data_IF_003432189818
#
_entry.id   IF_003432189818
#
_cell.length_a   1.000
_cell.length_b   1.000
_cell.length_c   1.000
_cell.angle_alpha   90.00
_cell.angle_beta   90.00
_cell.angle_gamma   90.00
#
_symmetry.space_group_name_H-M   'P 1'
#
loop_
_entity.id
_entity.type
_entity.pdbx_description
1 polymer ?
#
# COMPACT_ATOMS: atom_id res chain seq x y z
N UNK A 1 13.98 -16.67 -5.03
CA UNK A 1 13.03 -15.74 -4.30
C UNK A 1 11.95 -16.93 -5.00
N UNK A 2 10.85 -17.29 -4.41
CA UNK A 2 9.91 -18.51 -4.90
C UNK A 2 9.28 -17.79 -6.43
N UNK A 3 9.34 -18.75 -7.45
CA UNK A 3 9.03 -18.09 -8.84
C UNK A 3 8.21 -17.14 -8.83
N UNK A 4 7.15 -17.40 -8.08
CA UNK A 4 6.01 -16.48 -8.04
C UNK A 4 5.96 -15.02 -7.97
N UNK A 5 6.66 -14.97 -6.80
CA UNK A 5 7.14 -13.52 -6.44
C UNK A 5 8.04 -12.67 -6.80
N UNK A 6 9.30 -13.68 -7.57
CA UNK A 6 9.72 -13.00 -8.46
C UNK A 6 9.28 -12.73 -9.63
N UNK A 7 8.87 -13.05 -9.89
CA UNK A 7 7.71 -12.61 -11.78
C UNK A 7 7.06 -11.45 -11.47
N UNK A 8 6.44 -10.77 -10.27
CA UNK A 8 5.64 -10.28 -9.88
C UNK A 8 6.55 -9.33 -9.73
N UNK A 9 7.72 -9.21 -8.93
CA UNK A 9 9.07 -8.12 -8.54
C UNK A 9 9.50 -8.10 -10.08
N UNK A 10 9.69 -8.76 -11.22
CA UNK A 10 10.66 -8.26 -12.56
C UNK A 10 9.48 -7.89 -13.22
N UNK A 11 8.58 -8.46 -13.38
CA UNK A 11 7.36 -7.32 -13.91
C UNK A 11 6.64 -5.91 -13.78
N UNK A 12 7.04 -5.79 -11.90
CA UNK A 12 6.52 -4.68 -11.53
C UNK A 12 7.57 -3.81 -11.99
N UNK A 13 8.61 -3.82 -12.13
CA UNK A 13 9.76 -3.07 -12.38
C UNK A 13 9.78 -2.62 -13.74
N UNK A 14 9.43 -3.73 -14.79
CA UNK A 14 9.77 -3.63 -16.08
C UNK A 14 8.15 -2.46 -16.44
N UNK A 15 7.22 -2.74 -16.02
CA UNK A 15 5.94 -1.61 -15.65
C UNK A 15 6.38 -0.69 -15.16
N UNK A 16 7.22 0.12 -13.79
CA UNK A 16 7.10 1.00 -13.47
C UNK A 16 8.30 1.63 -14.14
N UNK A 17 9.31 1.02 -14.88
CA UNK A 17 10.69 1.68 -16.11
C UNK A 17 9.85 1.91 -17.72
N UNK A 18 8.83 0.88 -17.94
CA UNK A 18 8.46 1.16 -19.07
C UNK A 18 7.32 2.55 -18.88
N UNK A 19 6.14 2.52 -18.59
CA UNK A 19 5.27 3.70 -18.29
C UNK A 19 5.16 4.67 -17.43
N UNK A 20 5.74 4.83 -16.48
CA UNK A 20 6.36 5.87 -15.46
C UNK A 20 7.90 6.05 -15.26
N UNK A 21 9.05 5.72 -16.18
CA UNK A 21 10.45 5.81 -16.26
C UNK A 21 10.42 7.56 -15.75
N UNK A 22 9.91 8.18 -16.32
CA UNK A 22 9.75 9.88 -16.16
C UNK A 22 9.62 10.25 -14.65
N UNK A 23 8.88 9.46 -13.75
CA UNK A 23 8.29 9.95 -12.29
C UNK A 23 8.67 8.70 -11.45
N UNK A 24 9.85 7.96 -12.14
CA UNK A 24 10.41 7.00 -10.92
C UNK A 24 11.69 6.77 -10.96
N UNK A 25 12.52 6.02 -10.33
CA UNK A 25 13.72 5.16 -10.00
C UNK A 25 13.47 4.01 -9.21
N UNK A 26 13.82 2.90 -9.96
CA UNK A 26 13.72 1.39 -8.91
C UNK A 26 15.46 1.03 -8.80
N UNK A 27 14.59 -0.29 -7.71
CA UNK A 27 16.04 -0.32 -7.14
C UNK A 27 16.54 -1.63 -8.40
N UNK A 28 15.81 -1.93 -9.12
CA UNK A 28 16.73 -2.53 -10.83
C UNK A 28 17.34 -1.29 -11.08
N UNK A 29 17.09 -0.20 -11.46
CA UNK A 29 18.18 0.31 -11.82
C UNK A 29 18.89 1.16 -11.08
N UNK A 30 19.06 0.88 -9.51
CA UNK A 30 20.20 1.21 -8.81
C UNK A 30 21.02 -0.02 -8.63
N UNK A 31 20.84 -0.91 -8.88
CA UNK A 31 22.18 -2.21 -9.14
C UNK A 31 22.37 -2.17 -10.83
N UNK A 32 21.65 -1.90 -11.47
CA UNK A 32 22.31 -1.79 -12.48
C UNK A 32 23.58 -0.70 -12.87
N UNK A 33 23.18 0.71 -11.93
CA UNK A 33 24.02 1.82 -12.05
C UNK A 33 25.08 1.17 -10.89
N UNK A 34 24.94 0.66 -9.57
CA UNK A 34 26.64 -0.17 -8.96
C UNK A 34 26.98 -0.96 -9.22
N UNK A 35 26.70 -2.15 -10.24
CA UNK A 35 27.59 -2.69 -11.24
C UNK A 35 28.04 -2.06 -12.41
N UNK A 36 28.01 -1.07 -13.32
CA UNK A 36 28.19 -0.75 -13.70
C UNK A 36 29.61 0.22 -13.27
N UNK A 37 29.02 0.99 -12.38
CA UNK A 37 29.67 2.31 -12.26
C UNK A 37 30.09 2.84 -10.64
N UNK A 38 29.74 1.76 -9.63
CA UNK A 38 30.24 1.15 -8.19
C UNK A 38 29.10 1.92 -7.33
N UNK A 39 29.17 1.46 -5.81
CA UNK A 39 28.21 1.89 -4.88
C UNK A 39 27.90 3.57 -5.04
N UNK A 40 29.10 4.39 -5.36
CA UNK A 40 29.05 5.64 -4.79
C UNK A 40 28.29 6.46 -6.25
N UNK A 41 27.80 5.80 -7.29
CA UNK A 41 27.48 6.45 -8.43
C UNK A 41 26.08 5.82 -8.12
N UNK A 42 25.56 4.88 -7.63
CA UNK A 42 24.68 4.56 -7.12
C UNK A 42 23.48 5.09 -6.03
N UNK A 43 24.60 5.33 -5.39
CA UNK A 43 24.02 6.01 -3.84
C UNK A 43 23.76 7.79 -4.36
N UNK A 44 24.58 8.46 -5.07
CA UNK A 44 24.51 9.51 -5.80
C UNK A 44 22.97 9.81 -6.76
N UNK A 45 22.65 8.80 -7.85
CA UNK A 45 21.62 8.63 -8.82
C UNK A 45 20.32 8.49 -7.84
N UNK A 46 20.32 7.82 -7.01
CA UNK A 46 19.13 7.65 -5.84
C UNK A 46 19.14 9.33 -5.33
N UNK A 47 20.10 9.73 -5.03
CA UNK A 47 19.75 11.02 -3.94
C UNK A 47 19.11 11.71 -5.06
N UNK A 48 19.52 11.85 -6.13
CA UNK A 48 19.26 12.53 -7.30
C UNK A 48 17.77 12.71 -7.33
N UNK A 49 17.37 11.18 -7.85
CA UNK A 49 16.25 10.77 -7.90
C UNK A 49 15.22 11.50 -7.40
N UNK A 50 15.42 11.54 -5.93
CA UNK A 50 14.56 11.62 -4.54
C UNK A 50 14.52 13.30 -4.85
N UNK A 51 15.92 14.09 -5.27
CA UNK A 51 15.83 15.51 -5.20
C UNK A 51 15.28 15.98 -6.01
N UNK A 52 14.81 14.85 -7.34
CA UNK A 52 13.70 15.45 -8.78
C UNK A 52 12.45 14.97 -7.87
N UNK A 53 12.37 14.76 -7.01
CA UNK A 53 10.69 14.21 -6.28
C UNK A 53 10.29 13.22 -7.43
N UNK A 54 11.52 12.28 -7.69
CA UNK A 54 10.60 10.69 -8.37
C UNK A 54 10.78 9.68 -7.30
N UNK A 55 9.31 8.92 -7.32
CA UNK A 55 9.00 7.94 -6.14
C UNK A 55 10.11 6.53 -6.39
N UNK A 56 10.56 6.27 -5.56
CA UNK A 56 11.61 5.32 -5.14
C UNK A 56 11.02 3.85 -4.94
N UNK A 57 11.03 3.02 -6.04
CA UNK A 57 10.53 1.85 -6.06
C UNK A 57 11.31 0.83 -5.70
N UNK A 58 11.31 -0.21 -4.97
CA UNK A 58 12.33 -0.78 -3.64
C UNK A 58 11.44 -2.47 -3.84
N UNK A 59 12.19 -3.14 -3.84
CA UNK A 59 11.42 -4.62 -3.35
C UNK A 59 11.57 -5.32 -1.86
N UNK A 60 11.10 -6.07 -1.40
CA UNK A 60 10.77 -6.66 -0.13
C UNK A 60 10.71 -8.00 -0.31
N UNK A 61 11.62 -9.11 0.26
CA UNK A 61 10.68 -10.45 0.40
C UNK A 61 9.57 -10.04 1.92
N UNK A 62 8.60 -11.15 1.31
CA UNK A 62 7.69 -11.16 2.00
C UNK A 62 8.12 -11.49 3.52
N UNK A 63 9.10 -12.41 3.73
CA UNK A 63 9.18 -12.67 5.26
C UNK A 63 10.25 -11.63 5.89
N UNK A 64 10.66 -11.02 5.24
CA UNK A 64 12.07 -9.93 6.04
C UNK A 64 10.52 -8.71 6.23
N UNK A 65 10.24 -8.47 5.21
CA UNK A 65 8.70 -7.28 5.26
C UNK A 65 8.36 -7.70 6.53
N UNK A 66 7.36 -8.70 7.01
CA UNK A 66 6.53 -9.32 8.05
C UNK A 66 7.55 -8.46 9.41
N UNK A 67 8.71 -8.50 9.46
CA UNK A 67 9.43 -8.17 10.50
C UNK A 67 9.86 -6.87 10.55
N UNK A 68 9.77 -6.43 9.47
CA UNK A 68 10.25 -4.57 8.95
C UNK A 68 9.16 -3.86 9.42
N UNK A 69 7.64 -4.55 9.02
CA UNK A 69 6.68 -3.40 10.13
C UNK A 69 6.73 -3.96 10.94
N UNK A 70 7.20 -4.45 12.14
CA UNK A 70 7.17 -4.33 13.40
C UNK A 70 8.44 -3.68 13.60
N UNK A 71 9.50 -3.78 13.11
CA UNK A 71 10.84 -2.58 13.72
C UNK A 71 11.03 -1.51 13.33
N UNK A 72 10.58 -1.07 11.79
CA UNK A 72 10.83 -0.16 11.16
C UNK A 72 9.82 0.29 9.80
N UNK A 73 8.23 0.17 10.77
CA UNK A 73 7.06 0.77 9.83
C UNK A 73 6.79 2.02 8.78
N UNK A 74 8.25 3.12 9.60
CA UNK A 74 8.16 4.32 9.01
C UNK A 74 8.64 4.70 7.72
N UNK A 75 9.36 2.87 7.38
CA UNK A 75 10.14 2.77 6.33
C UNK A 75 9.39 2.87 4.75
N UNK A 76 8.08 2.35 5.16
CA UNK A 76 6.95 2.22 4.49
C UNK A 76 5.92 3.45 3.98
N UNK A 77 5.69 3.30 2.61
CA UNK A 77 4.74 3.93 2.24
C UNK A 77 3.62 3.27 1.71
N UNK A 78 3.39 3.12 0.41
CA UNK A 78 2.54 2.02 -0.39
C UNK A 78 3.13 0.67 -0.72
N UNK A 79 2.47 -0.39 -0.22
CA UNK A 79 3.44 -1.49 -0.67
C UNK A 79 2.12 -2.47 -1.80
N UNK A 80 2.88 -2.81 -2.66
CA UNK A 80 2.03 -3.94 -3.55
C UNK A 80 2.34 -4.91 -3.97
N UNK A 81 1.52 -5.84 -3.61
CA UNK A 81 2.03 -7.33 -3.69
C UNK A 81 0.83 -7.77 -4.00
N UNK A 82 1.38 -9.20 -4.12
CA UNK A 82 0.03 -10.14 -4.64
C UNK A 82 -1.15 -10.39 -3.85
N UNK A 83 -2.39 -11.07 -4.31
CA UNK A 83 -3.62 -11.29 -3.32
C UNK A 83 -3.67 -11.62 -1.87
N UNK A 84 -2.70 -12.92 -2.01
CA UNK A 84 -2.78 -13.85 -0.69
C UNK A 84 -1.65 -13.12 0.09
N UNK A 85 -0.54 -12.80 -0.59
CA UNK A 85 0.08 -11.81 0.64
C UNK A 85 -0.49 -10.32 1.06
N UNK A 86 -1.21 -9.79 0.56
CA UNK A 86 -2.32 -8.57 0.60
C UNK A 86 -2.31 -8.69 2.00
N UNK A 87 -3.53 -9.87 1.91
CA UNK A 87 -4.62 -10.10 2.79
C UNK A 87 -3.67 -10.85 4.35
N UNK A 88 -3.18 -11.00 4.01
CA UNK A 88 -2.22 -11.49 5.64
C UNK A 88 -1.42 -10.47 5.81
N UNK A 89 -0.85 -9.75 4.88
CA UNK A 89 -0.36 -8.00 5.63
C UNK A 89 -0.68 -7.61 5.87
N UNK A 90 -2.33 -6.78 5.10
CA UNK A 90 -3.26 -5.37 6.36
C UNK A 90 -3.66 -6.39 6.56
N UNK A 91 -3.88 -7.14 7.06
CA UNK A 91 -4.29 -7.43 8.35
C UNK A 91 -3.53 -7.33 9.19
N UNK A 92 -2.16 -7.96 9.08
CA UNK A 92 -1.03 -7.59 10.20
C UNK A 92 -0.86 -6.24 10.82
N UNK A 93 -1.31 -5.01 9.45
CA UNK A 93 -0.86 -3.83 9.62
C UNK A 93 -1.51 -3.29 10.61
N UNK A 94 -2.83 -3.86 9.77
CA UNK A 94 -4.51 -3.24 10.54
C UNK A 94 -4.30 -3.48 12.52
N UNK A 95 -3.73 -4.40 12.55
CA UNK A 95 -3.32 -5.21 14.13
C UNK A 95 -2.86 -3.92 14.91
N UNK A 96 -1.85 -3.68 13.87
CA UNK A 96 -0.43 -3.03 14.85
C UNK A 96 -1.18 -1.14 15.10
N UNK A 97 -1.83 -1.40 14.93
CA UNK A 97 -2.62 0.40 14.97
C UNK A 97 -3.90 0.61 15.87
N UNK A 98 -4.50 -0.59 15.86
CA UNK A 98 -5.81 -0.98 16.69
C UNK A 98 -6.92 -1.95 16.24
N UNK A 99 -6.59 -3.00 15.51
CA UNK A 99 -6.87 -3.75 14.93
C UNK A 99 -7.89 -3.47 13.41
N UNK A 100 -8.92 -4.55 12.92
CA UNK A 100 -9.30 -4.50 11.31
C UNK A 100 -10.15 -4.18 11.94
N UNK A 101 -10.99 -3.73 13.13
CA UNK A 101 -12.15 -2.98 13.59
C UNK A 101 -12.24 -1.35 12.43
N UNK A 102 -10.92 -0.68 12.82
CA UNK A 102 -10.89 0.30 12.24
C UNK A 102 -10.27 0.65 10.47
N UNK A 103 -9.63 -0.22 10.29
CA UNK A 103 -9.33 -0.22 8.49
C UNK A 103 -10.11 0.03 7.44
N UNK A 104 -10.21 0.99 6.80
CA UNK A 104 -10.94 0.81 5.96
C UNK A 104 -10.72 0.10 4.30
N UNK A 105 -11.87 -0.35 3.49
CA UNK A 105 -11.29 -1.07 2.30
C UNK A 105 -12.05 -0.55 1.26
N UNK A 106 -11.20 -0.73 0.28
CA UNK A 106 -11.97 -0.23 -1.50
C UNK A 106 -11.07 -1.02 -2.29
N UNK A 107 -12.16 -1.20 -3.58
CA UNK A 107 -11.78 -2.17 -4.56
C UNK A 107 -12.44 -1.68 -5.56
N UNK A 108 -11.06 -1.26 -6.39
CA UNK A 108 -11.70 -0.05 -7.64
C UNK A 108 -10.66 -0.88 -9.19
N UNK A 109 -12.08 -0.37 -9.91
CA UNK A 109 -11.54 -0.57 -11.04
C UNK A 109 -11.47 0.40 -12.11
N UNK A 110 -10.25 1.03 -12.88
CA UNK A 110 -10.32 2.69 -12.84
C UNK A 110 -10.53 2.32 -14.44
N UNK A 111 -10.68 1.48 -14.78
CA UNK A 111 -10.89 1.33 -16.33
C UNK A 111 -12.44 1.71 -16.69
N UNK A 112 -13.24 0.43 -15.92
CA UNK A 112 -14.81 0.52 -16.02
C UNK A 112 -15.43 1.61 -15.21
N UNK A 113 -14.75 2.18 -14.34
CA UNK A 113 -15.58 3.19 -12.85
C UNK A 113 -16.03 2.75 -12.24
N UNK A 114 -16.03 1.19 -11.83
CA UNK A 114 -16.62 0.44 -10.72
C UNK A 114 -16.26 0.27 -9.81
N UNK A 115 -16.47 0.84 -8.84
CA UNK A 115 -15.90 0.91 -7.33
C UNK A 115 -16.90 0.24 -6.16
N UNK A 116 -16.40 -0.68 -4.95
CA UNK A 116 -16.87 -1.04 -3.82
C UNK A 116 -16.17 -0.72 -2.88
N UNK A 117 -16.99 -0.15 -1.95
CA UNK A 117 -16.03 0.18 -0.81
C UNK A 117 -16.96 -0.62 0.08
N UNK A 118 -16.04 -1.50 1.39
CA UNK A 118 -16.36 -2.54 2.19
C UNK A 118 -15.33 -2.38 3.58
N UNK A 119 -16.09 -2.34 4.83
CA UNK A 119 -15.34 -2.64 5.84
C UNK A 119 -14.18 -3.97 5.56
N UNK A 120 -13.20 -4.08 6.07
CA UNK A 120 -12.02 -4.95 5.98
C UNK A 120 -12.51 -5.84 6.59
N UNK A 121 -13.33 -5.99 7.83
CA UNK A 121 -13.73 -6.99 8.72
C UNK A 121 -14.40 -8.04 8.19
N UNK A 122 -14.86 -9.26 9.04
CA UNK A 122 -15.80 -10.22 8.50
C UNK A 122 -17.24 -9.66 8.86
N UNK A 123 -18.20 -10.99 9.19
CA UNK A 123 -19.28 -10.49 9.69
C UNK A 123 -19.94 -10.42 11.39
N UNK A 124 -18.77 -11.14 11.55
CA UNK A 124 -18.67 -11.77 13.42
C UNK A 124 -19.78 -11.77 14.00
N UNK A 125 -19.84 -13.44 13.71
CA UNK A 125 -21.76 -13.12 14.09
C UNK A 125 -22.48 -13.67 15.31
N UNK A 126 -21.37 -13.68 16.23
CA UNK A 126 -21.52 -14.14 17.75
C UNK A 126 -21.77 -12.61 17.99
N UNK A 127 -21.83 -11.38 17.46
CA UNK A 127 -22.37 -10.43 17.72
C UNK A 127 -23.13 -9.77 17.27
N UNK A 128 -23.74 -10.55 16.40
CA UNK A 128 -25.12 -9.46 15.50
C UNK A 128 -26.27 -9.67 16.41
N UNK A 129 -26.80 -8.17 16.38
CA UNK A 129 -27.94 -7.94 16.98
C UNK A 129 -27.87 -7.37 18.22
N UNK A 130 -26.48 -7.05 18.69
CA UNK A 130 -25.87 -7.09 19.99
C UNK A 130 -25.68 -5.44 20.57
N UNK A 131 -25.31 -4.84 19.26
CA UNK A 131 -25.33 -3.07 19.67
C UNK A 131 -23.94 -3.14 20.11
N UNK A 132 -22.60 -4.00 19.64
CA UNK A 132 -21.41 -3.99 20.71
C UNK A 132 -19.93 -3.87 19.88
N UNK A 133 -20.71 -3.82 18.09
CA UNK A 133 -18.96 -4.00 17.30
C UNK A 133 -19.03 -2.32 16.83
N UNK A 134 -17.74 -2.20 16.63
CA UNK A 134 -16.84 -0.83 16.08
C UNK A 134 -17.51 -0.65 14.66
N UNK A 135 -17.98 0.26 14.38
CA UNK A 135 -18.01 0.59 13.15
C UNK A 135 -17.41 1.49 12.38
N UNK A 136 -16.39 2.05 13.19
CA UNK A 136 -15.15 3.02 12.26
C UNK A 136 -15.00 2.37 10.82
N UNK A 137 -14.41 1.07 11.52
CA UNK A 137 -13.99 0.54 9.41
C UNK A 137 -15.10 0.91 8.36
N UNK A 138 -16.25 0.41 8.63
CA UNK A 138 -17.54 0.60 7.63
C UNK A 138 -17.55 2.16 6.93
N UNK A 139 -17.62 2.87 8.28
CA UNK A 139 -17.87 4.24 8.41
C UNK A 139 -16.41 5.09 7.73
N UNK A 140 -15.15 5.02 7.93
CA UNK A 140 -13.86 5.30 7.12
C UNK A 140 -13.88 4.72 5.32
N UNK A 141 -14.57 3.78 5.09
CA UNK A 141 -14.53 2.83 3.86
C UNK A 141 -15.89 4.10 3.33
N UNK A 142 -17.08 4.54 3.95
CA UNK A 142 -17.61 5.63 3.34
C UNK A 142 -16.97 7.19 2.63
N UNK A 143 -15.83 7.27 3.86
CA UNK A 143 -14.87 8.26 3.89
C UNK A 143 -14.58 7.82 2.23
N UNK A 144 -13.52 6.91 2.13
CA UNK A 144 -12.57 6.27 0.80
C UNK A 144 -13.86 6.48 -0.57
N UNK A 145 -14.94 5.91 -0.16
CA UNK A 145 -16.13 6.36 -0.91
C UNK A 145 -16.38 7.72 -1.30
N UNK A 146 -16.28 8.68 -0.83
CA UNK A 146 -17.31 9.96 -0.84
C UNK A 146 -15.59 11.14 -1.46
N UNK A 147 -14.63 10.25 -1.14
CA UNK A 147 -13.49 10.99 -1.70
C UNK A 147 -12.99 10.42 -3.37
N UNK A 148 -13.68 9.29 -3.52
CA UNK A 148 -13.69 8.64 -4.62
C UNK A 148 -14.33 8.95 -5.73
N UNK A 149 -15.95 9.47 -5.12
CA UNK A 149 -16.38 10.85 -5.69
C UNK A 149 -16.43 12.39 -5.85
N UNK A 150 -15.62 12.81 -5.21
CA UNK A 150 -14.86 14.21 -5.45
C UNK A 150 -15.38 15.09 -4.50
N UNK A 151 -15.88 14.26 -3.58
CA UNK A 151 -17.18 14.99 -2.54
C UNK A 151 -16.05 15.47 -0.87
N UNK A 152 -14.93 15.82 -1.31
CA UNK A 152 -14.12 15.92 0.04
C UNK A 152 -14.68 16.94 0.83
N UNK A 153 -15.28 17.18 1.03
CA UNK A 153 -15.99 18.25 2.25
C UNK A 153 -16.94 17.86 3.43
N UNK A 154 -17.17 16.59 2.43
CA UNK A 154 -18.00 15.29 3.16
C UNK A 154 -17.03 14.30 4.32
N UNK A 155 -16.42 13.67 2.88
CA UNK A 155 -15.30 13.13 3.75
C UNK A 155 -14.95 13.92 4.88
N UNK A 156 -14.02 14.64 4.67
CA UNK A 156 -13.44 15.97 5.78
C UNK A 156 -14.10 15.54 7.03
N UNK A 157 -15.29 16.12 7.03
CA UNK A 157 -16.25 16.06 8.19
C UNK A 157 -16.16 14.81 9.17
N UNK A 158 -16.62 13.80 8.30
CA UNK A 158 -16.44 12.69 8.99
C UNK A 158 -15.77 12.52 9.55
N UNK A 159 -14.28 12.02 9.00
CA UNK A 159 -13.02 11.67 9.39
C UNK A 159 -12.38 12.64 10.37
N UNK A 160 -12.76 14.00 10.67
CA UNK A 160 -12.74 14.98 11.93
C UNK A 160 -13.32 14.63 13.23
N UNK A 161 -14.52 13.74 12.68
CA UNK A 161 -15.35 13.75 13.74
C UNK A 161 -15.51 12.00 14.52
N UNK A 162 -14.07 11.35 13.83
CA UNK A 162 -13.81 10.40 14.20
C UNK A 162 -12.48 10.55 15.01
N UNK A 163 -11.44 11.72 14.74
CA UNK A 163 -10.87 11.89 15.17
C UNK A 163 -10.76 12.29 16.54
#
# INVERSE_FOLDING_TARGET
>A
MKFTEGAFKNWGYELAEKEFGEKVFTWAEYDRIKDDKGLDAANQAQSDAEAAGKIIVKDAIADIFLQQILTRPAEFDVVATMNLNGDYISDALAAQVGGIGIAPGANINYDTGHAIFEATHGTAPKYAGQDKVNPSSVILSGVLMLEHLGWTEAATMITKSME
#
